data_IF_757394473370
#
_entry.id   IF_757394473370
#
_cell.length_a   1.000
_cell.length_b   1.000
_cell.length_c   1.000
_cell.angle_alpha   90.00
_cell.angle_beta   90.00
_cell.angle_gamma   90.00
#
_symmetry.space_group_name_H-M   'P 1'
#
loop_
_entity.id
_entity.type
_entity.pdbx_description
1 polymer ?
#
# COMPACT_ATOMS: atom_id res chain seq x y z
N UNK A 1 -17.29 23.72 -13.37
CA UNK A 1 -15.60 23.19 -13.73
C UNK A 1 -14.35 23.39 -12.49
N UNK A 2 -14.90 23.98 -11.05
CA UNK A 2 -13.72 24.24 -10.37
C UNK A 2 -13.94 23.12 -9.65
N UNK A 3 -15.27 22.62 -9.23
CA UNK A 3 -14.98 21.29 -7.96
C UNK A 3 -14.60 20.42 -8.43
N UNK A 4 -13.61 20.25 -9.61
CA UNK A 4 -13.14 18.97 -10.30
C UNK A 4 -11.44 19.44 -10.01
N UNK A 5 -10.95 20.39 -9.80
CA UNK A 5 -9.34 20.81 -9.30
C UNK A 5 -9.62 20.07 -7.68
N UNK A 6 -10.25 20.11 -6.99
CA UNK A 6 -9.82 19.98 -5.56
C UNK A 6 -9.37 18.40 -5.77
N UNK A 7 -10.43 17.62 -6.61
CA UNK A 7 -10.34 16.29 -6.71
C UNK A 7 -9.24 15.53 -7.75
N UNK A 8 -8.60 16.30 -8.35
CA UNK A 8 -7.70 16.50 -9.47
C UNK A 8 -6.33 16.35 -8.60
N UNK A 9 -6.51 17.11 -7.42
CA UNK A 9 -5.53 17.25 -6.21
C UNK A 9 -4.96 16.01 -5.88
N UNK A 10 -6.51 15.14 -5.54
CA UNK A 10 -6.41 13.77 -4.95
C UNK A 10 -5.40 12.74 -6.25
N UNK A 11 -6.39 12.94 -7.43
CA UNK A 11 -5.63 12.17 -8.28
C UNK A 11 -4.39 12.35 -8.77
N UNK A 12 -3.75 13.15 -8.55
CA UNK A 12 -2.30 13.81 -8.40
C UNK A 12 -1.44 12.68 -7.89
N UNK A 13 -2.13 12.66 -6.25
CA UNK A 13 -1.56 11.76 -5.34
C UNK A 13 -1.54 10.78 -5.41
N UNK A 14 -2.49 9.96 -5.95
CA UNK A 14 -2.51 8.61 -6.40
C UNK A 14 -1.88 7.98 -7.82
N UNK A 15 -1.71 9.14 -8.63
CA UNK A 15 -0.47 8.64 -9.37
C UNK A 15 0.29 8.19 -9.13
N UNK A 16 0.84 8.80 -8.14
CA UNK A 16 2.47 8.04 -7.61
C UNK A 16 2.17 7.01 -6.92
N UNK A 17 1.52 6.57 -6.13
CA UNK A 17 1.04 5.41 -5.70
C UNK A 17 1.72 4.15 -6.25
N UNK A 18 2.13 3.13 -5.87
CA UNK A 18 2.68 1.82 -6.19
C UNK A 18 1.85 0.67 -5.66
N UNK A 19 0.99 0.13 -6.95
CA UNK A 19 0.15 -0.78 -6.77
C UNK A 19 0.65 -2.13 -7.21
N UNK A 20 0.57 -3.26 -6.51
CA UNK A 20 0.81 -4.63 -6.86
C UNK A 20 -0.58 -5.14 -7.47
N UNK A 21 -0.39 -5.38 -8.68
CA UNK A 21 -1.51 -6.10 -8.85
C UNK A 21 -1.39 -7.67 -9.32
N UNK A 22 -1.91 -8.60 -9.15
CA UNK A 22 -1.82 -10.62 -9.13
C UNK A 22 -3.19 -10.75 -9.88
N UNK A 23 -3.26 -11.55 -10.96
CA UNK A 23 -4.33 -12.70 -11.89
C UNK A 23 -3.61 -13.68 -11.66
N UNK A 24 -4.38 -14.43 -10.65
CA UNK A 24 -4.21 -15.79 -10.88
C UNK A 24 -5.28 -16.53 -10.56
N UNK A 25 -4.77 -18.05 -11.04
CA UNK A 25 -5.60 -19.27 -10.51
C UNK A 25 -7.02 -18.91 -9.12
N UNK A 26 -8.09 -19.63 -8.84
CA UNK A 26 -8.66 -19.24 -7.60
C UNK A 26 -7.83 -19.98 -6.23
N UNK A 27 -7.95 -21.37 -6.92
CA UNK A 27 -7.13 -21.62 -5.64
C UNK A 27 -5.41 -21.04 -5.06
N UNK A 28 -4.73 -20.49 -5.87
CA UNK A 28 -3.92 -19.65 -5.45
C UNK A 28 -4.14 -18.16 -4.73
N UNK A 29 -5.32 -17.50 -4.85
CA UNK A 29 -5.53 -16.35 -4.42
C UNK A 29 -5.35 -16.02 -2.95
N UNK A 30 -5.78 -16.87 -2.21
CA UNK A 30 -5.65 -16.45 -0.62
C UNK A 30 -3.78 -16.75 -0.76
N UNK A 31 -2.99 -17.59 -1.12
CA UNK A 31 -1.54 -17.31 -0.97
C UNK A 31 -1.40 -15.90 -1.03
N UNK A 32 -1.84 -15.71 -2.69
CA UNK A 32 -1.07 -14.49 -2.94
C UNK A 32 -1.64 -13.12 -2.44
N UNK A 33 -2.77 -12.90 -1.82
CA UNK A 33 -3.45 -12.17 -0.83
C UNK A 33 -2.41 -12.07 0.40
N UNK A 34 -2.07 -13.18 1.04
CA UNK A 34 -1.18 -13.24 1.93
C UNK A 34 0.28 -12.57 2.03
N UNK A 35 0.73 -13.02 0.82
CA UNK A 35 2.36 -12.20 0.04
C UNK A 35 2.31 -10.97 -0.35
N UNK A 36 0.96 -10.55 -1.18
CA UNK A 36 0.95 -9.09 -1.20
C UNK A 36 0.68 -8.22 -0.01
N UNK A 37 0.05 -8.68 1.19
CA UNK A 37 0.15 -8.25 2.29
C UNK A 37 1.56 -7.88 3.26
N UNK A 38 2.12 -9.06 2.97
CA UNK A 38 3.14 -9.50 3.74
C UNK A 38 4.56 -7.99 3.08
N UNK A 39 4.27 -7.93 2.13
CA UNK A 39 5.43 -7.19 0.96
C UNK A 39 5.27 -5.82 1.64
N UNK A 40 4.05 -5.44 2.17
CA UNK A 40 3.32 -3.97 2.54
C UNK A 40 3.91 -3.72 3.94
N UNK A 41 3.57 -5.10 5.02
CA UNK A 41 4.26 -5.43 6.17
C UNK A 41 5.67 -5.05 6.04
N UNK A 42 6.06 -5.48 5.76
CA UNK A 42 7.98 -5.76 5.66
C UNK A 42 8.44 -4.78 5.57
N UNK A 43 8.02 -4.12 3.86
CA UNK A 43 8.32 -2.26 3.53
C UNK A 43 8.54 -1.75 4.79
N UNK A 44 7.36 -1.51 5.46
CA UNK A 44 7.33 -0.48 6.59
C UNK A 44 8.10 -0.80 7.71
N UNK A 45 8.37 -2.12 7.87
CA UNK A 45 8.83 -2.51 9.23
C UNK A 45 10.52 -2.40 9.07
N UNK A 46 11.08 -2.67 7.48
CA UNK A 46 12.18 -2.20 7.18
C UNK A 46 13.04 -0.87 7.40
N UNK A 47 12.34 0.29 7.62
CA UNK A 47 11.94 1.19 7.51
C UNK A 47 11.97 2.07 9.20
N UNK A 48 12.02 0.89 10.15
CA UNK A 48 11.83 0.85 11.67
C UNK A 48 10.16 1.88 11.60
N UNK A 49 9.45 1.73 11.09
CA UNK A 49 8.03 2.40 11.25
C UNK A 49 7.12 1.24 11.67
N UNK A 50 6.51 1.34 12.79
CA UNK A 50 5.59 0.82 13.01
C UNK A 50 4.35 0.78 12.80
N UNK A 51 3.45 -0.39 12.54
CA UNK A 51 2.56 -0.97 11.27
C UNK A 51 1.87 -1.84 12.07
N UNK A 52 -0.03 -1.59 12.11
CA UNK A 52 -0.80 -2.49 12.66
C UNK A 52 -1.47 -3.11 11.06
N UNK A 53 -1.71 -4.09 11.04
CA UNK A 53 -2.93 -4.50 10.35
C UNK A 53 -4.27 -5.26 10.56
N UNK A 54 -5.40 -3.85 10.25
CA UNK A 54 -6.93 -4.42 10.56
C UNK A 54 -7.08 -5.36 9.17
N UNK A 55 -8.25 -6.32 9.76
CA UNK A 55 -8.91 -7.17 8.55
C UNK A 55 -10.38 -5.65 8.92
N UNK A 56 -10.89 -5.76 6.81
CA UNK A 56 -12.15 -4.97 7.27
C UNK A 56 -13.31 -6.05 7.27
N UNK A 57 -14.09 -6.00 8.60
CA UNK A 57 -15.19 -6.59 8.14
C UNK A 57 -16.29 -6.69 7.18
N UNK A 58 -17.44 -7.14 7.26
CA UNK A 58 -18.18 -7.46 5.86
C UNK A 58 -19.66 -6.13 5.73
N UNK A 59 -19.25 -4.96 7.13
CA UNK A 59 -20.23 -4.03 6.54
C UNK A 59 -19.29 -2.83 6.06
N UNK A 60 -18.09 -2.91 5.97
CA UNK A 60 -16.73 -1.88 5.25
C UNK A 60 -16.38 -2.69 3.81
N UNK A 61 -16.42 -3.88 3.38
CA UNK A 61 -16.24 -4.19 2.57
C UNK A 61 -17.17 -3.65 1.04
N UNK A 62 -16.19 -3.11 0.21
CA UNK A 62 -16.88 -3.01 -0.90
C UNK A 62 -17.49 -4.23 -1.85
N UNK A 63 -18.59 -3.81 -2.51
CA UNK A 63 -19.45 -5.11 -3.04
C UNK A 63 -18.06 -5.93 -3.98
N UNK A 64 -17.19 -5.35 -4.62
CA UNK A 64 -16.68 -6.65 -5.06
C UNK A 64 -15.30 -7.14 -4.66
N UNK A 65 -15.06 -6.49 -3.28
CA UNK A 65 -14.19 -7.68 -2.24
C UNK A 65 -14.16 -8.65 -1.67
N UNK A 66 -13.47 -10.27 -1.64
CA UNK A 66 -13.83 -10.77 -0.83
C UNK A 66 -13.39 -10.91 0.78
N UNK A 67 -12.32 -9.70 0.17
CA UNK A 67 -11.06 -9.53 1.47
C UNK A 67 -10.26 -8.94 1.39
N UNK A 68 -10.13 -7.77 2.54
CA UNK A 68 -9.45 -6.65 2.59
C UNK A 68 -8.78 -6.98 4.24
N UNK A 69 -7.46 -6.02 3.61
CA UNK A 69 -6.50 -6.09 4.95
C UNK A 69 -6.05 -4.39 4.76
N UNK A 70 -6.27 -3.43 5.71
CA UNK A 70 -6.08 -2.31 5.83
C UNK A 70 -4.19 -2.08 6.76
N UNK A 71 -3.56 -1.80 6.02
CA UNK A 71 -2.26 -1.37 6.59
C UNK A 71 -2.12 -0.48 7.47
N UNK A 72 -1.82 -0.13 9.10
CA UNK A 72 -1.90 1.12 9.51
C UNK A 72 -0.32 1.79 10.09
N UNK A 73 0.04 2.74 9.96
CA UNK A 73 1.58 3.29 10.47
C UNK A 73 1.18 4.41 11.76
N UNK A 74 1.63 4.16 12.83
CA UNK A 74 2.12 4.82 13.74
C UNK A 74 2.01 6.45 13.27
N UNK A 75 1.31 7.34 14.13
CA UNK A 75 1.97 8.92 13.54
C UNK A 75 2.27 9.20 15.30
N UNK A 76 3.71 9.31 15.21
CA UNK A 76 3.59 9.95 16.74
C UNK A 76 3.38 11.25 16.90
N UNK A 77 3.18 12.40 16.37
CA UNK A 77 2.22 13.68 15.99
C UNK A 77 0.84 13.82 16.61
N UNK A 78 0.40 12.70 15.67
CA UNK A 78 -1.38 12.58 16.02
C UNK A 78 -1.62 11.56 16.92
N UNK A 79 -0.68 10.96 17.52
CA UNK A 79 -1.17 10.10 18.63
C UNK A 79 -1.89 8.86 18.32
N UNK A 80 -1.88 8.50 17.26
CA UNK A 80 -2.97 7.45 16.17
C UNK A 80 -2.07 6.33 15.09
N UNK A 81 -3.07 5.45 15.22
CA UNK A 81 -2.36 4.99 13.29
C UNK A 81 -2.73 5.58 12.35
N UNK A 82 -3.08 5.38 11.18
CA UNK A 82 -3.73 6.02 10.16
C UNK A 82 -3.20 5.03 8.60
N UNK A 83 -4.18 4.73 7.86
CA UNK A 83 -4.09 3.83 6.33
C UNK A 83 -2.69 4.30 5.54
N UNK A 84 -2.13 3.52 5.38
CA UNK A 84 -0.54 3.78 4.23
C UNK A 84 -1.10 3.06 3.31
N UNK A 85 -1.69 1.66 3.53
CA UNK A 85 -2.14 0.65 2.34
C UNK A 85 -3.07 0.04 2.58
N UNK A 86 -3.41 -0.07 1.32
CA UNK A 86 -4.88 -1.56 1.37
C UNK A 86 -4.67 -3.01 0.24
N UNK A 87 -4.87 -4.01 1.06
CA UNK A 87 -4.63 -5.03 -0.25
C UNK A 87 -6.25 -5.80 -0.30
N UNK A 88 -6.25 -6.22 -1.28
CA UNK A 88 -7.59 -6.60 -1.64
C UNK A 88 -7.81 -8.01 -2.61
N UNK A 89 -8.41 -9.23 -2.14
CA UNK A 89 -9.02 -9.94 -2.80
C UNK A 89 -10.16 -9.38 -3.82
N UNK A 90 -10.50 -9.58 -4.96
CA UNK A 90 -11.73 -9.27 -5.40
C UNK A 90 -12.35 -10.56 -6.05
N UNK A 91 -11.72 -11.61 -5.79
CA UNK A 91 -12.21 -12.96 -6.39
C UNK A 91 -12.43 -12.68 -8.10
N UNK A 92 -13.35 -13.15 -8.38
CA UNK A 92 -13.18 -13.05 -10.01
C UNK A 92 -14.08 -12.02 -10.55
N UNK A 93 -14.91 -10.97 -9.48
CA UNK A 93 -15.43 -10.28 -9.51
C UNK A 93 -14.93 -9.34 -10.93
N UNK A 94 -13.53 -9.02 -10.56
CA UNK A 94 -13.07 -7.89 -12.08
C UNK A 94 -12.99 -8.68 -13.63
N UNK A 95 -12.10 -10.16 -13.23
CA UNK A 95 -11.90 -10.49 -14.08
C UNK A 95 -13.45 -11.49 -15.17
N UNK A 96 -14.87 -11.47 -14.20
CA UNK A 96 -15.72 -11.85 -14.75
C UNK A 96 -16.05 -10.39 -16.18
N UNK A 97 -16.24 -8.63 -15.58
CA UNK A 97 -16.00 -7.51 -16.63
C UNK A 97 -15.20 -7.30 -17.39
N UNK A 98 -13.79 -8.19 -16.90
CA UNK A 98 -12.90 -7.43 -17.54
C UNK A 98 -12.61 -8.73 -19.01
N UNK A 99 -13.70 -10.06 -18.75
CA UNK A 99 -13.55 -11.05 -19.52
C UNK A 99 -11.76 -12.31 -19.28
N UNK A 100 -11.57 -11.74 -18.30
CA UNK A 100 -9.72 -12.58 -18.31
C UNK A 100 -10.21 -14.10 -17.49
N UNK A 101 -9.61 -14.40 -18.71
CA UNK A 101 -9.86 -16.39 -18.25
C UNK A 101 -8.73 -16.85 -18.24
N UNK A 102 -8.81 -18.24 -17.09
CA UNK A 102 -7.54 -19.13 -17.39
C UNK A 102 -8.00 -20.06 -18.18
N UNK A 103 -6.99 -20.62 -19.24
CA UNK A 103 -7.32 -21.85 -19.80
C UNK A 103 -6.54 -22.91 -19.31
N UNK A 104 -7.86 -24.08 -19.02
CA UNK A 104 -7.30 -24.74 -18.76
C UNK A 104 -7.64 -26.33 -19.87
N UNK A 105 -6.63 -27.35 -19.90
CA UNK A 105 -7.20 -28.42 -20.86
C UNK A 105 -7.69 -29.71 -20.28
N UNK A 106 -7.89 -29.65 -19.01
CA UNK A 106 -8.49 -30.62 -18.32
C UNK A 106 -10.13 -29.97 -17.80
N UNK A 107 -10.13 -28.50 -16.95
CA UNK A 107 -11.47 -28.07 -16.76
C UNK A 107 -12.05 -27.13 -17.48
N UNK A 108 -11.65 -26.68 -18.91
CA UNK A 108 -12.08 -25.88 -19.85
C UNK A 108 -11.91 -23.98 -19.06
N UNK A 109 -12.07 -23.41 -19.89
CA UNK A 109 -11.69 -22.06 -19.68
C UNK A 109 -12.77 -21.59 -18.31
N UNK A 110 -12.49 -20.78 -17.41
CA UNK A 110 -12.65 -20.86 -16.34
C UNK A 110 -12.14 -18.92 -15.78
N UNK A 111 -13.21 -18.10 -14.95
CA UNK A 111 -12.72 -16.75 -14.64
C UNK A 111 -11.18 -16.99 -13.46
N UNK A 112 -10.13 -15.96 -13.91
CA UNK A 112 -9.08 -15.67 -12.68
C UNK A 112 -10.20 -14.94 -11.64
N UNK A 113 -9.00 -15.18 -11.05
CA UNK A 113 -8.83 -14.32 -9.46
C UNK A 113 -8.06 -12.68 -9.57
N UNK A 114 -8.71 -11.81 -9.22
CA UNK A 114 -7.32 -10.58 -8.84
C UNK A 114 -7.05 -9.85 -7.54
N UNK A 115 -5.93 -9.83 -7.41
CA UNK A 115 -5.76 -9.09 -6.19
C UNK A 115 -5.40 -7.91 -6.79
N UNK A 116 -4.93 -6.70 -5.25
CA UNK A 116 -4.29 -5.58 -5.35
C UNK A 116 -4.26 -5.37 -4.08
N UNK A 117 -2.75 -4.47 -4.19
CA UNK A 117 -2.18 -4.24 -3.02
C UNK A 117 -1.09 -2.62 -3.22
N UNK A 118 -2.30 -1.79 -2.51
CA UNK A 118 -1.50 -0.82 -2.42
C UNK A 118 -0.25 -0.61 -1.26
N UNK A 119 1.15 -0.56 -2.04
CA UNK A 119 2.38 -0.75 -1.23
C UNK A 119 3.21 -0.06 -0.76
N UNK A 120 2.83 1.41 -1.66
CA UNK A 120 3.44 2.65 -1.81
C UNK A 120 2.41 3.76 -1.75
N UNK A 121 1.74 4.44 -1.13
CA UNK A 121 0.95 5.75 -1.02
C UNK A 121 2.07 7.09 -0.97
N UNK A 122 2.65 7.39 -1.72
CA UNK A 122 3.97 8.58 -1.34
C UNK A 122 3.57 9.45 -0.27
N UNK A 123 2.36 10.39 -0.01
CA UNK A 123 2.24 11.16 0.63
C UNK A 123 1.80 10.80 1.85
N UNK A 124 1.27 9.71 2.10
CA UNK A 124 0.81 9.01 3.40
C UNK A 124 2.23 8.14 4.06
N UNK A 125 3.15 7.59 2.88
CA UNK A 125 4.44 6.53 3.62
C UNK A 125 5.18 8.17 3.73
N UNK A 126 5.37 9.29 3.33
CA UNK A 126 6.05 10.52 3.71
C UNK A 126 5.97 11.21 4.47
N UNK A 127 4.55 11.20 5.56
CA UNK A 127 4.15 11.35 6.91
C UNK A 127 4.58 10.14 7.86
N UNK A 128 4.20 8.86 7.76
CA UNK A 128 5.27 7.82 8.00
C UNK A 128 6.20 8.17 8.55
N UNK A 129 7.00 8.50 7.45
CA UNK A 129 8.42 8.36 7.11
C UNK A 129 8.84 9.70 8.21
N UNK A 130 8.58 10.88 8.01
CA UNK A 130 9.13 11.79 8.65
C UNK A 130 8.95 11.83 9.92
N UNK A 131 7.61 11.78 10.28
CA UNK A 131 7.28 11.53 11.86
C UNK A 131 7.68 10.54 12.16
N UNK A 132 8.36 9.33 12.12
CA UNK A 132 9.29 8.40 12.77
C UNK A 132 10.57 8.48 13.37
N UNK A 133 10.90 9.31 11.69
CA UNK A 133 12.53 9.42 11.94
C UNK A 133 12.93 10.62 12.33
N UNK A 134 12.07 11.86 12.98
CA UNK A 134 12.66 13.22 13.16
C UNK A 134 12.95 12.96 14.29
N UNK A 135 14.36 13.70 14.53
CA UNK A 135 15.23 13.83 15.33
C UNK A 135 15.04 15.16 16.47
N UNK A 136 15.25 15.13 18.05
CA UNK A 136 15.10 16.09 18.68
C UNK A 136 15.93 17.38 18.01
N UNK A 137 16.99 17.44 17.07
CA UNK A 137 18.01 18.50 16.75
C UNK A 137 17.36 19.22 15.51
N UNK A 138 15.85 18.54 14.75
CA UNK A 138 15.21 18.73 13.60
C UNK A 138 15.73 17.91 12.48
N UNK A 139 17.01 17.24 12.76
CA UNK A 139 17.11 16.04 11.57
C UNK A 139 16.40 14.83 10.91
N UNK A 140 16.23 14.47 10.18
CA UNK A 140 15.67 13.30 9.73
C UNK A 140 16.58 11.42 9.45
N UNK A 141 16.49 10.80 10.48
CA UNK A 141 17.26 9.72 10.51
C UNK A 141 16.86 8.97 8.99
N UNK A 142 17.64 8.45 8.15
CA UNK A 142 17.58 7.49 6.83
C UNK A 142 17.72 6.22 7.48
N UNK A 143 16.38 5.27 7.66
CA UNK A 143 17.15 3.95 7.29
C UNK A 143 17.69 3.27 6.96
N UNK A 144 18.29 2.83 7.09
CA UNK A 144 19.71 1.73 6.01
C UNK A 144 19.32 1.41 5.01
N UNK A 145 18.17 0.77 5.12
CA UNK A 145 17.32 0.12 3.89
C UNK A 145 17.43 1.17 2.54
N UNK A 146 17.21 2.31 2.95
CA UNK A 146 17.08 3.68 1.76
C UNK A 146 18.41 4.19 1.91
N UNK A 147 19.42 4.01 2.24
CA UNK A 147 20.76 4.90 2.46
C UNK A 147 21.38 4.83 0.56
N UNK A 148 21.16 3.17 0.38
CA UNK A 148 22.04 3.02 -1.04
C UNK A 148 21.14 4.03 -2.17
N UNK A 149 20.00 4.57 -1.80
CA UNK A 149 19.49 5.20 -2.79
C UNK A 149 19.35 6.98 -2.76
N UNK A 150 19.93 6.92 -1.66
CA UNK A 150 20.16 8.51 -0.77
C UNK A 150 21.78 8.56 -0.65
N UNK A 151 22.42 8.01 -1.79
CA UNK A 151 23.72 8.64 -1.85
C UNK A 151 25.12 7.88 -0.53
N UNK A 152 24.23 7.25 0.35
CA UNK A 152 24.82 6.71 1.47
C UNK A 152 24.47 7.82 2.35
N UNK A 153 24.38 8.55 2.35
CA UNK A 153 23.73 9.75 3.62
C UNK A 153 22.86 9.28 4.57
N UNK A 154 23.23 9.20 5.82
CA UNK A 154 22.65 8.37 6.91
C UNK A 154 21.00 9.79 7.56
N UNK A 155 21.42 10.51 7.13
CA UNK A 155 20.51 11.67 7.53
C UNK A 155 20.24 12.97 7.10
N UNK A 156 19.49 13.34 6.69
CA UNK A 156 18.89 14.88 6.24
C UNK A 156 18.86 15.81 7.34
N UNK A 157 19.84 17.06 7.45
CA UNK A 157 19.90 17.58 8.55
C UNK A 157 19.18 19.22 7.79
N UNK A 158 18.36 19.98 8.86
CA UNK A 158 18.28 21.67 8.40
C UNK A 158 18.51 22.25 7.84
N UNK A 159 18.89 22.92 6.81
CA UNK A 159 19.14 23.76 5.81
C UNK A 159 19.17 24.99 6.78
N UNK A 160 20.79 25.17 7.39
CA UNK A 160 20.88 26.65 8.38
C UNK A 160 20.73 28.31 7.64
N UNK A 161 20.45 27.86 6.36
CA UNK A 161 20.64 29.18 6.03
C UNK A 161 19.19 29.90 5.41
N UNK A 162 19.25 30.69 6.80
CA UNK A 162 17.96 32.11 7.08
C UNK A 162 18.86 33.02 7.23
#
# INVERSE_FOLDING_TARGET
>A
GIRDLVRSRGLEMCIRDREMIVVCKPEDSAMWFDKLWQNTVDLFRSMDIPVRTIECCSGDLADLKVKSYDVEAWSPRQKKYFEVGSCSNLGDAQARRLKIRVKSKDKGNYFAHTLNNTVVAPPRMLIAFLENNLCADGSVKIPEVLRKYMGGIDRIVPNDNK
#
